data_IF_479434734593
#
_entry.id   IF_479434734593
#
_cell.length_a   1.000
_cell.length_b   1.000
_cell.length_c   1.000
_cell.angle_alpha   90.00
_cell.angle_beta   90.00
_cell.angle_gamma   90.00
#
_symmetry.space_group_name_H-M   'P 1'
#
loop_
_entity.id
_entity.type
_entity.pdbx_description
1 polymer ?
#
# COMPACT_ATOMS: atom_id res chain seq x y z
N UNK A 1 -25.90 -23.59 22.35
CA UNK A 1 -25.64 -22.11 22.50
C UNK A 1 -24.27 -21.77 20.55
N UNK A 2 -24.87 -21.19 20.10
CA UNK A 2 -23.79 -20.60 19.14
C UNK A 2 -22.41 -20.21 19.55
N UNK A 3 -21.95 -20.33 18.91
CA UNK A 3 -20.29 -19.67 18.74
C UNK A 3 -20.30 -18.92 18.02
N UNK A 4 -20.47 -17.33 19.01
CA UNK A 4 -20.02 -16.11 17.91
C UNK A 4 -18.46 -15.60 17.78
N UNK A 5 -18.07 -15.57 16.72
CA UNK A 5 -16.88 -14.85 16.49
C UNK A 5 -17.30 -13.47 16.09
N UNK A 6 -16.59 -12.97 17.18
CA UNK A 6 -16.71 -11.27 17.06
C UNK A 6 -15.69 -10.85 16.21
N UNK A 7 -15.71 -9.52 15.43
CA UNK A 7 -14.35 -9.03 14.57
C UNK A 7 -14.51 -7.50 15.26
N UNK A 8 -13.41 -7.50 15.89
CA UNK A 8 -12.99 -5.65 16.06
C UNK A 8 -12.32 -5.12 15.14
N UNK A 9 -12.88 -3.96 14.49
CA UNK A 9 -12.24 -3.37 13.77
C UNK A 9 -11.03 -2.11 14.14
N UNK A 10 -9.72 -2.76 14.34
CA UNK A 10 -8.61 -1.93 14.84
C UNK A 10 -8.69 -0.58 14.12
N UNK A 11 -7.56 0.68 14.90
CA UNK A 11 -6.79 1.77 13.83
C UNK A 11 -6.38 1.42 12.45
N UNK A 12 -7.57 1.59 11.63
CA UNK A 12 -6.67 1.58 10.23
C UNK A 12 -5.33 2.58 9.94
N UNK A 13 -4.77 1.90 9.11
CA UNK A 13 -3.26 2.69 8.72
C UNK A 13 -3.89 3.31 7.33
N UNK A 14 -3.47 4.33 7.14
CA UNK A 14 -3.47 4.95 5.29
C UNK A 14 -2.27 4.82 5.39
N UNK A 15 -2.13 5.22 3.82
CA UNK A 15 -0.57 5.24 3.10
C UNK A 15 -1.28 6.20 1.83
N UNK A 16 -1.14 7.85 2.22
CA UNK A 16 -1.19 8.58 1.04
C UNK A 16 -0.14 10.07 1.05
N UNK A 17 -0.46 10.67 0.41
CA UNK A 17 0.28 12.42 0.84
C UNK A 17 -0.99 13.35 1.22
N UNK A 18 -0.22 13.57 3.18
CA UNK A 18 -0.77 14.27 3.63
C UNK A 18 -1.52 15.23 3.26
N UNK A 19 -3.05 15.90 3.07
CA UNK A 19 -3.55 17.36 2.67
C UNK A 19 -4.04 16.84 1.27
N UNK A 20 -3.21 15.33 0.14
CA UNK A 20 -3.76 15.63 -1.01
C UNK A 20 -5.11 14.88 -1.47
N UNK A 21 -4.96 14.00 -0.32
CA UNK A 21 -6.51 13.24 -0.60
C UNK A 21 -8.05 13.75 -0.32
N UNK A 22 -8.39 14.26 -1.64
CA UNK A 22 -9.73 15.09 -1.67
C UNK A 22 -10.46 14.21 -2.77
N UNK A 23 -10.66 13.24 -3.36
CA UNK A 23 -11.53 12.79 -3.97
C UNK A 23 -12.83 13.12 -4.67
N UNK A 24 -13.07 13.60 -6.08
CA UNK A 24 -14.00 13.88 -5.82
C UNK A 24 -15.32 13.35 -5.69
N UNK A 25 -14.83 12.18 -6.28
CA UNK A 25 -15.87 10.83 -6.03
C UNK A 25 -15.71 10.51 -4.22
N UNK A 26 -16.72 10.62 -3.77
CA UNK A 26 -17.13 9.82 -2.19
C UNK A 26 -16.57 8.69 -2.28
N UNK A 27 -17.30 8.02 -3.28
CA UNK A 27 -17.03 6.61 -3.22
C UNK A 27 -16.02 5.86 -3.62
N UNK A 28 -15.10 6.68 -3.76
CA UNK A 28 -13.65 6.06 -3.66
C UNK A 28 -12.87 5.87 -2.41
N UNK A 29 -13.24 6.59 -1.49
CA UNK A 29 -12.52 6.55 -0.07
C UNK A 29 -12.89 5.45 0.88
N UNK A 30 -12.02 4.62 0.77
CA UNK A 30 -11.57 3.53 2.37
C UNK A 30 -11.20 3.94 3.18
N UNK A 31 -11.19 5.20 3.79
CA UNK A 31 -11.25 6.02 4.79
C UNK A 31 -12.10 5.21 6.05
N UNK A 32 -11.67 4.94 7.12
CA UNK A 32 -12.07 4.42 8.30
C UNK A 32 -12.31 5.75 9.24
N UNK A 33 -13.31 6.54 9.89
CA UNK A 33 -13.19 7.16 10.97
C UNK A 33 -12.28 8.54 10.28
N UNK A 34 -11.39 9.03 11.53
CA UNK A 34 -9.98 9.79 11.33
C UNK A 34 -8.89 8.59 11.79
N UNK A 35 -8.33 8.03 10.47
CA UNK A 35 -6.72 7.28 10.91
C UNK A 35 -6.03 8.50 11.48
N UNK A 36 -5.26 7.56 12.73
CA UNK A 36 -4.24 8.01 13.10
C UNK A 36 -3.07 7.99 12.62
N UNK A 37 -2.87 6.86 12.09
CA UNK A 37 -1.28 6.64 11.44
C UNK A 37 -1.51 7.03 10.00
N UNK A 38 -1.28 7.76 9.66
CA UNK A 38 -1.06 8.10 8.33
C UNK A 38 0.33 8.38 7.84
N UNK A 39 0.68 7.59 6.74
CA UNK A 39 2.11 7.04 6.30
C UNK A 39 2.28 7.77 4.78
N UNK A 40 3.26 8.42 4.75
CA UNK A 40 3.77 9.51 3.11
C UNK A 40 3.79 8.05 1.98
N UNK A 41 3.12 8.15 0.97
CA UNK A 41 3.22 7.63 -0.18
C UNK A 41 2.62 7.88 -1.38
N UNK A 42 3.54 8.72 -2.43
CA UNK A 42 3.24 9.59 -3.10
C UNK A 42 3.00 8.35 -4.28
N UNK A 43 2.21 8.48 -5.58
CA UNK A 43 1.83 7.50 -6.46
C UNK A 43 2.08 8.59 -7.87
N UNK A 44 1.76 9.88 -7.80
CA UNK A 44 1.69 10.97 -8.83
C UNK A 44 2.45 10.25 -10.07
N UNK A 45 2.41 9.90 -11.03
CA UNK A 45 2.93 10.07 -12.30
C UNK A 45 3.62 8.43 -12.14
N UNK A 46 3.44 7.59 -11.40
CA UNK A 46 3.98 6.29 -11.43
C UNK A 46 3.83 5.72 -13.02
N UNK A 47 4.98 5.58 -13.82
CA UNK A 47 4.71 5.10 -15.05
C UNK A 47 4.37 3.40 -14.93
N UNK A 48 4.23 3.45 -16.41
CA UNK A 48 4.26 1.75 -16.62
C UNK A 48 5.47 0.78 -15.84
N UNK A 49 5.52 -0.11 -15.80
CA UNK A 49 6.77 -1.13 -14.69
C UNK A 49 7.66 -0.24 -14.07
N UNK A 50 6.83 0.53 -13.64
CA UNK A 50 7.82 1.46 -12.52
C UNK A 50 7.29 0.78 -10.82
N UNK A 51 7.67 0.90 -9.14
CA UNK A 51 7.24 1.57 -8.22
C UNK A 51 7.03 1.92 -7.47
N UNK A 52 7.28 2.41 -6.18
CA UNK A 52 6.76 3.05 -5.25
C UNK A 52 7.02 2.91 -3.66
N UNK A 53 7.58 3.00 -3.13
CA UNK A 53 7.81 2.66 -1.76
C UNK A 53 7.34 3.65 -0.70
N UNK A 54 6.49 3.16 0.01
CA UNK A 54 6.18 4.40 1.21
C UNK A 54 7.43 4.79 2.18
N UNK A 55 6.77 5.57 2.89
CA UNK A 55 7.75 5.52 4.34
C UNK A 55 7.62 4.57 5.18
N UNK A 56 7.88 4.42 5.81
CA UNK A 56 8.18 2.82 6.88
C UNK A 56 7.25 3.75 7.86
N UNK A 57 5.82 2.47 8.42
CA UNK A 57 4.93 2.47 8.90
C UNK A 57 5.37 1.39 10.20
N UNK A 58 4.68 1.73 11.31
CA UNK A 58 4.64 1.09 12.80
C UNK A 58 3.65 0.78 12.77
N UNK A 59 3.82 -0.85 12.81
CA UNK A 59 2.46 -1.12 13.16
C UNK A 59 1.87 -1.48 14.38
N UNK A 60 2.97 -1.42 15.72
CA UNK A 60 2.68 -1.04 17.00
C UNK A 60 3.37 -2.12 17.12
N UNK A 61 3.67 -2.41 18.71
CA UNK A 61 3.75 -3.59 19.69
C UNK A 61 3.07 -4.63 19.90
N UNK A 62 1.17 -4.33 20.23
CA UNK A 62 -0.08 -5.07 20.15
C UNK A 62 -0.49 -4.66 18.65
N UNK A 63 0.00 -5.33 17.81
CA UNK A 63 -0.48 -5.41 16.23
C UNK A 63 -1.53 -6.46 15.85
N UNK A 64 -2.24 -6.37 15.10
CA UNK A 64 -3.21 -7.69 14.24
C UNK A 64 -2.12 -8.51 13.66
N UNK A 65 -2.73 -9.73 13.51
CA UNK A 65 -1.91 -11.00 13.29
C UNK A 65 -1.90 -10.57 11.43
N UNK A 66 -3.30 -10.40 11.45
CA UNK A 66 -3.78 -10.02 9.44
C UNK A 66 -4.28 -8.40 9.41
N UNK A 67 -3.98 -7.93 8.06
CA UNK A 67 -4.68 -6.98 7.34
C UNK A 67 -5.25 -6.80 6.25
N UNK A 68 -6.55 -6.65 6.39
CA UNK A 68 -6.99 -6.41 4.89
C UNK A 68 -6.40 -5.05 4.04
N UNK A 69 -5.94 -5.04 2.96
CA UNK A 69 -5.47 -4.05 1.87
C UNK A 69 -6.23 -3.87 0.48
N UNK A 70 -7.05 -2.89 1.21
CA UNK A 70 -7.62 -1.82 -0.13
C UNK A 70 -7.00 -0.92 -0.73
N UNK A 71 -6.52 -1.07 -2.02
CA UNK A 71 -6.00 -0.13 -2.93
C UNK A 71 -7.09 0.70 -3.82
N UNK A 72 -6.56 2.16 -4.43
CA UNK A 72 -7.29 3.27 -4.23
C UNK A 72 -5.79 4.09 -5.62
N UNK A 73 -6.14 4.13 -6.75
CA UNK A 73 -4.95 4.95 -7.67
C UNK A 73 -5.68 5.56 -8.90
N UNK A 74 -4.81 6.77 -9.22
CA UNK A 74 -6.01 7.54 -9.30
C UNK A 74 -5.09 7.40 -11.47
N UNK A 75 -6.46 6.86 -12.26
CA UNK A 75 -5.94 7.05 -14.24
C UNK A 75 -6.85 7.89 -14.39
N UNK A 76 -6.75 9.05 -13.85
CA UNK A 76 -8.22 10.48 -14.45
C UNK A 76 -7.88 11.43 -16.02
N UNK A 77 -6.36 11.09 -16.22
CA UNK A 77 -6.02 11.66 -17.30
C UNK A 77 -5.13 10.09 -18.74
N UNK A 78 -5.31 9.03 -18.14
CA UNK A 78 -4.93 7.76 -18.29
C UNK A 78 -5.55 6.96 -18.74
N UNK A 79 -5.08 6.05 -19.32
CA UNK A 79 -5.61 4.56 -19.61
C UNK A 79 -5.22 3.26 -19.86
N UNK A 80 -5.63 3.10 -18.65
CA UNK A 80 -4.48 1.57 -18.54
C UNK A 80 -5.67 0.75 -19.09
N UNK A 81 -4.36 -0.49 -18.99
CA UNK A 81 -4.91 -1.49 -19.54
C UNK A 81 -5.87 -2.26 -18.86
N UNK A 82 -7.13 -3.08 -19.82
CA UNK A 82 -7.94 -3.90 -19.39
C UNK A 82 -7.21 -5.28 -18.68
N UNK A 83 -7.19 -5.73 -17.15
CA UNK A 83 -6.82 -6.75 -17.28
C UNK A 83 -5.57 -6.53 -16.42
N UNK A 84 -4.39 -5.00 -16.66
CA UNK A 84 -3.52 -4.83 -16.12
C UNK A 84 -3.63 -4.93 -14.42
N UNK A 85 -2.53 -5.26 -14.06
CA UNK A 85 -2.35 -4.75 -12.67
C UNK A 85 -1.93 -4.04 -11.57
N UNK A 86 -1.77 -3.19 -10.95
CA UNK A 86 -1.29 -2.63 -9.45
C UNK A 86 -0.72 -3.79 -8.45
N UNK A 87 0.06 -3.77 -8.57
CA UNK A 87 0.79 -5.26 -7.49
C UNK A 87 1.10 -4.52 -6.28
N UNK A 88 1.11 -5.62 -5.25
CA UNK A 88 1.43 -4.55 -3.76
C UNK A 88 2.12 -5.51 -2.91
N UNK A 89 3.32 -5.45 -2.55
CA UNK A 89 4.12 -6.04 -2.12
C UNK A 89 4.53 -5.23 0.09
N UNK A 90 4.62 -6.09 0.71
CA UNK A 90 5.19 -5.26 1.99
C UNK A 90 6.81 -5.58 2.01
N UNK A 91 7.98 -4.51 2.32
CA UNK A 91 9.14 -5.10 2.51
C UNK A 91 9.14 -4.96 4.08
N UNK A 92 9.35 -5.84 4.63
CA UNK A 92 9.43 -5.96 6.19
C UNK A 92 10.54 -5.16 6.97
N UNK A 93 10.74 -4.75 8.16
CA UNK A 93 11.62 -3.87 8.77
C UNK A 93 11.63 -4.42 10.22
N UNK A 94 13.22 -4.40 10.88
CA UNK A 94 13.15 -4.46 12.45
C UNK A 94 13.44 -3.53 12.65
N UNK A 95 13.59 -2.22 12.40
CA UNK A 95 13.88 -0.93 12.81
C UNK A 95 12.93 0.16 12.31
N UNK A 96 13.17 1.06 13.46
CA UNK A 96 12.27 2.05 13.50
C UNK A 96 12.70 3.18 12.68
N UNK A 97 14.08 3.38 12.81
CA UNK A 97 14.76 4.45 11.70
C UNK A 97 15.15 4.00 10.46
N UNK A 98 14.69 5.22 9.34
CA UNK A 98 14.97 5.00 7.77
C UNK A 98 16.38 4.31 7.64
N UNK A 99 16.49 3.88 6.60
CA UNK A 99 18.01 3.62 6.57
C UNK A 99 18.50 2.30 6.98
N UNK A 100 17.52 1.90 8.16
CA UNK A 100 18.13 0.58 8.94
C UNK A 100 17.19 -0.39 9.04
N UNK A 101 17.64 -1.66 9.13
CA UNK A 101 16.96 -2.82 9.04
C UNK A 101 16.29 -2.99 7.67
N UNK A 102 16.18 -2.66 6.83
CA UNK A 102 15.31 -2.54 5.90
C UNK A 102 15.90 -3.93 5.07
N UNK A 103 14.53 -4.47 4.28
CA UNK A 103 14.77 -5.80 2.97
C UNK A 103 15.67 -4.72 1.72
N UNK A 104 16.44 -5.55 1.56
CA UNK A 104 17.51 -5.25 0.65
C UNK A 104 18.13 -3.95 1.11
N UNK A 105 18.52 -3.48 2.29
CA UNK A 105 18.76 -1.89 2.20
C UNK A 105 17.99 -1.11 1.95
N UNK A 106 16.65 -0.97 1.55
CA UNK A 106 16.14 -0.01 1.29
C UNK A 106 15.63 0.96 1.65
N UNK A 107 15.40 2.09 1.32
CA UNK A 107 15.84 3.55 2.38
C UNK A 107 14.77 3.62 3.13
N UNK A 108 13.68 3.46 3.82
CA UNK A 108 12.32 3.26 4.54
C UNK A 108 11.78 4.57 4.36
N UNK A 109 12.11 5.46 3.44
CA UNK A 109 11.26 6.38 3.03
C UNK A 109 10.24 6.36 1.63
N UNK A 110 9.49 7.32 1.37
CA UNK A 110 8.92 7.63 0.29
C UNK A 110 9.77 7.84 -1.46
N UNK A 111 9.89 7.12 -1.95
CA UNK A 111 10.42 6.95 -3.07
C UNK A 111 10.44 5.55 -4.07
N UNK A 112 10.86 6.24 -5.13
CA UNK A 112 11.18 4.93 -6.22
C UNK A 112 11.64 4.10 -5.91
N UNK A 113 11.08 2.75 -5.96
CA UNK A 113 10.76 1.75 -5.81
C UNK A 113 12.25 0.53 -6.18
N UNK A 114 13.26 0.01 -6.21
CA UNK A 114 13.91 -0.03 -4.80
C UNK A 114 14.71 1.61 -4.00
N UNK A 115 14.39 2.08 -3.56
CA UNK A 115 14.81 3.62 -3.23
C UNK A 115 16.12 3.17 -2.07
N UNK A 116 16.95 3.07 -2.44
CA UNK A 116 18.46 3.23 -1.69
C UNK A 116 18.95 2.06 -1.20
N UNK A 117 18.52 0.86 -2.17
CA UNK A 117 18.99 -0.66 -1.67
C UNK A 117 20.33 -0.67 -2.29
N UNK A 118 21.11 -1.62 -1.56
CA UNK A 118 22.35 -2.38 -1.32
C UNK A 118 22.55 -2.64 -2.72
N UNK A 119 23.86 -2.45 -3.55
CA UNK A 119 24.21 -3.32 -4.75
C UNK A 119 23.57 -3.23 -6.15
N UNK A 120 23.23 -1.60 -5.59
CA UNK A 120 22.02 -1.39 -7.32
C UNK A 120 21.28 -2.57 -7.95
N UNK A 121 20.51 -3.54 -6.41
CA UNK A 121 19.38 -4.64 -7.30
C UNK A 121 18.29 -3.39 -8.28
N UNK A 122 18.10 -4.02 -9.36
CA UNK A 122 16.77 -4.13 -9.69
C UNK A 122 15.30 -3.92 -9.13
N UNK A 123 14.51 -3.45 -9.74
CA UNK A 123 13.33 -3.81 -9.28
C UNK A 123 12.16 -4.90 -8.82
N UNK A 124 13.16 -5.90 -10.10
CA UNK A 124 12.67 -7.26 -9.98
C UNK A 124 13.23 -7.85 -9.01
N UNK A 125 14.48 -7.90 -8.78
CA UNK A 125 15.16 -8.51 -7.98
C UNK A 125 14.57 -8.37 -6.20
N UNK A 126 14.23 -6.71 -6.41
CA UNK A 126 14.29 -6.51 -4.69
C UNK A 126 12.32 -6.92 -4.29
N UNK A 127 11.30 -7.25 -5.36
CA UNK A 127 10.50 -7.58 -4.68
C UNK A 127 10.38 -9.07 -4.84
N UNK A 128 11.43 -9.74 -4.99
CA UNK A 128 11.08 -11.20 -4.38
C UNK A 128 11.75 -11.56 -2.97
N UNK A 129 12.34 -10.23 -2.29
CA UNK A 129 12.53 -10.44 -1.07
C UNK A 129 11.52 -9.79 -0.39
N UNK A 130 10.10 -9.07 -0.76
CA UNK A 130 8.98 -8.99 -0.20
C UNK A 130 8.03 -9.75 -0.03
N UNK A 131 6.97 -9.57 0.56
CA UNK A 131 6.01 -10.52 0.96
C UNK A 131 4.98 -9.98 -0.02
N UNK A 132 4.97 -10.51 -1.02
CA UNK A 132 3.80 -10.46 -1.84
C UNK A 132 2.14 -10.35 -1.16
N UNK A 133 1.20 -9.33 -1.38
CA UNK A 133 -0.17 -9.10 -0.86
C UNK A 133 -1.21 -9.70 -1.76
N UNK A 134 -0.56 -9.21 -2.71
CA UNK A 134 -1.94 -9.08 -4.51
C UNK A 134 -1.97 -7.99 -5.02
N UNK A 135 -3.01 -8.08 -5.82
CA UNK A 135 -2.90 -6.87 -7.03
C UNK A 135 -4.60 -6.78 -7.27
N UNK A 136 -4.40 -5.13 -7.64
CA UNK A 136 -5.74 -4.43 -7.38
C UNK A 136 -6.01 -4.94 -9.54
N UNK A 137 -6.77 -5.43 -10.14
CA UNK A 137 -7.18 -5.58 -11.17
C UNK A 137 -7.59 -4.27 -11.96
N UNK A 138 -7.18 -3.64 -13.05
CA UNK A 138 -7.99 -2.51 -13.24
C UNK A 138 -8.35 -2.76 -14.65
N UNK A 139 -9.63 -1.83 -15.03
CA UNK A 139 -10.19 -1.66 -16.24
C UNK A 139 -10.07 -0.63 -16.80
N UNK A 140 -10.24 -0.27 -18.36
CA UNK A 140 -9.69 0.68 -19.27
C UNK A 140 -10.26 2.43 -18.89
N UNK A 141 -10.60 2.09 -18.25
CA UNK A 141 -11.51 4.07 -17.29
C UNK A 141 -10.43 4.50 -17.05
N UNK A 142 -10.40 6.00 -17.63
CA UNK A 142 -9.68 7.07 -17.29
C UNK A 142 -10.65 7.74 -15.95
N UNK A 143 -10.26 7.04 -14.80
CA UNK A 143 -11.21 7.12 -13.92
C UNK A 143 -10.15 6.44 -12.63
N UNK A 144 -10.35 7.08 -11.42
CA UNK A 144 -10.29 6.21 -9.85
C UNK A 144 -10.31 4.69 -10.38
N UNK A 145 -9.27 3.97 -9.82
CA UNK A 145 -9.78 2.33 -9.93
C UNK A 145 -9.61 2.08 -7.87
N UNK A 146 -10.37 1.44 -8.06
CA UNK A 146 -9.99 0.78 -6.18
C UNK A 146 -10.65 -0.29 -6.20
N UNK A 147 -10.34 -1.14 -4.54
CA UNK A 147 -11.15 -2.17 -4.38
C UNK A 147 -9.87 -2.93 -3.62
N UNK A 148 -10.39 -4.46 -3.13
CA UNK A 148 -9.40 -5.19 -2.58
C UNK A 148 -8.26 -6.24 -3.29
N UNK A 149 -7.42 -5.85 -2.69
CA UNK A 149 -6.24 -6.34 -2.93
C UNK A 149 -5.74 -7.45 -2.35
N UNK A 150 -5.94 -7.59 -1.12
CA UNK A 150 -4.94 -8.83 -0.70
C UNK A 150 -5.66 -8.79 0.92
N UNK A 151 -4.86 -10.10 1.75
CA UNK A 151 -4.90 -10.24 3.47
C UNK A 151 -3.37 -10.06 3.37
N UNK A 152 -2.38 -8.91 3.96
CA UNK A 152 -0.94 -8.80 4.53
C UNK A 152 -0.99 -9.35 6.11
N UNK A 153 -0.26 -10.79 6.03
CA UNK A 153 0.28 -11.17 7.46
C UNK A 153 1.51 -10.98 7.38
N UNK A 154 2.27 -9.39 8.42
CA UNK A 154 2.82 -9.25 8.37
C UNK A 154 4.54 -9.61 9.86
N UNK A 155 5.25 -10.22 9.18
CA UNK A 155 6.91 -11.25 9.85
C UNK A 155 6.73 -10.14 11.09
N UNK A 156 7.11 -8.77 10.78
CA UNK A 156 7.47 -8.14 11.92
C UNK A 156 6.72 -6.99 12.09
N UNK A 157 7.03 -5.76 13.16
CA UNK A 157 6.47 -4.67 13.78
C UNK A 157 6.46 -3.34 13.03
N UNK A 158 7.57 -3.22 11.80
CA UNK A 158 7.99 -2.46 10.78
C UNK A 158 7.97 -2.97 9.70
N UNK A 159 7.75 -2.08 8.51
CA UNK A 159 7.60 -2.47 7.04
C UNK A 159 7.08 -1.08 6.22
N UNK A 160 7.27 -1.10 4.73
CA UNK A 160 6.72 -0.30 4.13
C UNK A 160 5.68 -1.12 3.07
N UNK A 161 4.84 -0.32 2.60
CA UNK A 161 4.17 -0.96 1.03
C UNK A 161 4.99 -0.34 -0.01
N UNK A 162 5.25 -1.58 -0.83
CA UNK A 162 5.07 -0.98 -2.43
C UNK A 162 4.56 -1.45 -2.72
N UNK A 163 3.86 -0.31 -3.85
CA UNK A 163 3.41 -0.23 -4.96
C UNK A 163 3.76 -0.47 -6.65
N UNK A 164 3.43 -1.57 -7.93
CA UNK A 164 4.17 -1.29 -8.99
C UNK A 164 3.10 -1.12 -9.28
N UNK A 165 3.20 -0.21 -10.20
CA UNK A 165 2.11 -0.07 -11.44
C UNK A 165 2.80 -1.04 -13.02
N UNK A 166 1.35 -1.89 -13.60
CA UNK A 166 1.50 -3.23 -14.05
C UNK A 166 0.37 -2.97 -14.79
N UNK A 167 0.10 -1.92 -15.02
CA UNK A 167 -1.64 -1.60 -15.53
C UNK A 167 -1.56 -1.24 -16.72
N UNK A 168 0.07 -0.94 -17.25
CA UNK A 168 0.40 -0.47 -19.18
C UNK A 168 0.11 0.48 -19.39
N UNK A 169 -0.40 1.74 -18.38
CA UNK A 169 -0.21 2.94 -18.22
C UNK A 169 0.47 4.06 -17.01
N UNK A 170 0.88 5.28 -17.31
CA UNK A 170 1.15 5.50 -15.82
C UNK A 170 -0.31 5.66 -15.24
N UNK A 171 0.20 6.01 -13.76
CA UNK A 171 -1.06 7.39 -13.26
C UNK A 171 -1.04 8.42 -13.07
N UNK A 172 -2.14 8.82 -12.63
CA UNK A 172 -2.46 10.49 -13.21
C UNK A 172 -1.36 11.14 -12.12
N UNK A 173 -0.87 12.46 -12.82
CA UNK A 173 0.26 13.30 -12.46
C UNK A 173 -0.32 13.65 -11.00
N UNK A 174 -0.93 13.65 -9.94
CA UNK A 174 -0.98 14.33 -8.69
C UNK A 174 -1.53 12.60 -7.86
N UNK A 175 -1.58 13.05 -6.99
CA UNK A 175 -1.93 12.39 -5.98
C UNK A 175 -3.41 12.19 -5.24
N UNK A 176 -4.05 12.82 -5.35
CA UNK A 176 -5.46 13.77 -5.02
C UNK A 176 -6.75 12.66 -4.69
N UNK A 177 -6.64 11.57 -5.44
CA UNK A 177 -7.62 10.47 -5.45
C UNK A 177 -6.87 9.20 -5.46
N UNK A 178 -5.31 9.15 -5.00
CA UNK A 178 -4.61 7.86 -4.27
C UNK A 178 -4.57 7.55 -2.67
N UNK A 179 -4.97 6.45 -2.59
CA UNK A 179 -4.32 6.15 -1.66
C UNK A 179 -4.38 4.48 -1.26
N UNK A 180 -3.89 3.93 -0.19
CA UNK A 180 -3.79 2.71 0.16
C UNK A 180 -4.17 2.48 1.85
N UNK A 181 -4.99 1.63 1.96
CA UNK A 181 -5.27 1.51 3.79
C UNK A 181 -5.19 -0.22 3.92
N UNK A 182 -4.53 0.04 5.35
CA UNK A 182 -4.89 -1.27 6.39
C UNK A 182 -5.55 -1.48 7.21
N UNK A 183 -6.56 -2.25 7.07
CA UNK A 183 -7.74 -2.28 7.92
C UNK A 183 -7.21 -3.33 9.02
N UNK A 184 -6.67 -3.31 9.96
CA UNK A 184 -6.36 -4.38 11.27
C UNK A 184 -7.97 -5.51 11.32
N UNK A 185 -7.43 -7.05 10.91
CA UNK A 185 -8.40 -8.11 11.05
C UNK A 185 -8.16 -8.56 12.52
N UNK A 186 -8.86 -7.87 13.84
CA UNK A 186 -8.70 -8.31 14.78
C UNK A 186 -9.82 -9.60 15.51
N UNK A 187 -9.53 -10.78 15.89
CA UNK A 187 -10.39 -11.34 16.63
C UNK A 187 -10.57 -11.11 17.98
N UNK A 188 -11.81 -11.25 18.26
CA UNK A 188 -11.76 -11.29 19.71
C UNK A 188 -12.41 -12.65 20.18
N UNK A 189 -11.43 -12.84 21.07
CA UNK A 189 -11.32 -14.69 21.85
C UNK A 189 -12.54 -14.56 23.15
N UNK A 190 -13.68 -14.87 23.24
CA UNK A 190 -13.87 -14.79 24.85
C UNK A 190 -13.93 -16.09 25.42
#
# INVERSE_FOLDING_TARGET
MANEVLQKVGTQIRFFVTGSFSPVDVATNWTIGSPTDVVVLTLSAVAAAAGRQSDKVDLGATRAAAYEVLGCVDFTGETPTVGGTVDYYWAPSTHTTQANGNVAGNSGADAAAPGGALGTITLTEFVRQCIYIGSLVVHDGASVQNGFVGVLRPTGRYGQIIVINNSGDAFEADDIEAHTVMNPIVDEIQ
#
